data_IF_314918606555
#
_entry.id   IF_314918606555
#
_cell.length_a   1.000
_cell.length_b   1.000
_cell.length_c   1.000
_cell.angle_alpha   90.00
_cell.angle_beta   90.00
_cell.angle_gamma   90.00
#
_symmetry.space_group_name_H-M   'P 1'
#
loop_
_entity.id
_entity.type
_entity.pdbx_description
1 polymer ?
#
# COMPACT_ATOMS: atom_id res chain seq x y z
N UNK A 1 25.90 9.32 17.83
CA UNK A 1 25.11 8.92 18.68
C UNK A 1 23.97 9.15 17.10
N UNK A 2 23.39 9.16 16.18
CA UNK A 2 22.35 8.94 15.46
C UNK A 2 22.28 8.03 14.89
N UNK A 3 22.62 6.80 15.58
CA UNK A 3 22.13 5.28 15.50
C UNK A 3 20.19 4.75 16.18
N UNK A 4 20.17 5.33 17.09
CA UNK A 4 19.00 5.28 17.86
C UNK A 4 17.71 6.13 17.26
N UNK A 5 18.01 6.99 16.39
CA UNK A 5 17.12 8.18 16.01
C UNK A 5 16.96 7.47 14.10
N UNK A 6 18.14 6.85 13.50
CA UNK A 6 18.01 6.15 12.34
C UNK A 6 16.85 4.75 12.33
N UNK A 7 17.33 4.03 13.32
CA UNK A 7 16.73 3.14 13.77
C UNK A 7 14.68 3.28 14.06
N UNK A 8 14.38 4.12 14.40
CA UNK A 8 13.40 4.58 14.60
C UNK A 8 12.68 5.33 13.67
N UNK A 9 13.29 5.85 12.31
CA UNK A 9 13.02 6.01 11.01
C UNK A 9 12.87 5.39 10.29
N UNK A 10 13.92 4.49 10.02
CA UNK A 10 13.59 2.88 9.37
C UNK A 10 12.44 1.98 9.90
N UNK A 11 11.80 2.26 10.98
CA UNK A 11 10.57 1.68 11.55
C UNK A 11 9.65 2.28 11.25
N UNK A 12 9.52 3.15 10.88
CA UNK A 12 8.43 4.16 10.46
C UNK A 12 8.24 4.07 9.07
N UNK A 13 9.60 4.12 8.67
CA UNK A 13 9.37 3.83 6.98
C UNK A 13 8.82 2.60 6.73
N UNK A 14 9.56 1.29 7.83
CA UNK A 14 8.78 0.17 7.54
C UNK A 14 7.35 0.11 7.62
N UNK A 15 6.41 0.39 8.55
CA UNK A 15 5.25 0.70 8.73
C UNK A 15 4.98 1.11 7.49
N UNK A 16 5.22 2.36 7.15
CA UNK A 16 4.44 2.83 5.75
C UNK A 16 4.39 2.10 4.71
N UNK A 17 5.46 1.65 4.21
CA UNK A 17 5.51 0.82 3.38
C UNK A 17 4.61 -1.02 3.41
N UNK A 18 4.87 -1.13 4.89
CA UNK A 18 3.79 -2.57 4.94
C UNK A 18 3.02 -1.94 4.96
N UNK A 19 2.14 -0.84 5.51
CA UNK A 19 0.43 -0.66 5.30
C UNK A 19 0.17 -0.17 3.53
N UNK A 20 1.35 0.49 2.60
CA UNK A 20 0.87 0.51 1.86
C UNK A 20 0.69 -1.33 0.71
N UNK A 21 1.76 -2.10 1.13
CA UNK A 21 1.74 -3.39 0.30
C UNK A 21 0.38 -4.00 0.69
N UNK A 22 0.17 -4.03 1.78
CA UNK A 22 -1.75 -4.69 2.59
C UNK A 22 -2.28 -3.89 1.50
N UNK A 23 -2.41 -2.39 1.48
CA UNK A 23 -3.34 -1.77 0.80
C UNK A 23 -3.67 -1.89 -0.73
N UNK A 24 -2.42 -2.51 -1.48
CA UNK A 24 -2.54 -2.98 -2.82
C UNK A 24 -2.80 -4.25 -2.55
N UNK A 25 -2.64 -4.93 -1.89
CA UNK A 25 -3.04 -6.72 -1.96
C UNK A 25 -4.56 -6.80 -1.61
N UNK A 26 -5.26 -5.90 -0.61
CA UNK A 26 -6.55 -6.16 0.23
C UNK A 26 -7.15 -5.35 -1.32
N UNK A 27 -6.64 -4.06 -1.41
CA UNK A 27 -7.53 -3.10 -2.00
C UNK A 27 -7.92 -3.82 -3.87
N UNK A 28 -6.81 -4.33 -4.00
CA UNK A 28 -6.16 -4.58 -6.00
C UNK A 28 -6.25 -6.23 -6.43
N UNK A 29 -5.52 -6.48 -5.38
CA UNK A 29 -5.54 -8.33 -5.69
C UNK A 29 -6.46 -9.32 -5.28
N UNK A 30 -6.85 -8.54 -4.20
CA UNK A 30 -8.13 -8.99 -3.60
C UNK A 30 -9.11 -9.54 -4.46
N UNK A 31 -9.99 -8.27 -4.54
CA UNK A 31 -11.07 -8.07 -5.40
C UNK A 31 -10.96 -8.61 -6.95
N UNK A 32 -9.22 -8.39 -7.65
CA UNK A 32 -9.03 -8.70 -8.97
C UNK A 32 -9.05 -10.11 -9.02
N UNK A 33 -8.42 -11.20 -8.11
CA UNK A 33 -8.63 -12.52 -8.08
C UNK A 33 -10.36 -13.11 -7.65
N UNK A 34 -10.88 -12.22 -6.61
CA UNK A 34 -12.56 -12.74 -6.32
C UNK A 34 -12.94 -12.47 -7.75
N UNK A 35 -13.06 -11.71 -8.73
CA UNK A 35 -13.35 -11.97 -10.05
C UNK A 35 -12.64 -12.53 -11.38
N UNK A 36 -11.57 -12.96 -11.09
CA UNK A 36 -10.94 -13.75 -11.94
C UNK A 36 -11.29 -15.84 -11.58
N UNK A 37 -11.58 -16.00 -10.69
CA UNK A 37 -12.10 -17.09 -9.97
C UNK A 37 -14.02 -17.04 -10.06
N UNK A 38 -14.26 -16.37 -10.12
CA UNK A 38 -15.97 -16.09 -9.70
C UNK A 38 -16.58 -16.43 -8.27
N UNK A 39 -15.55 -15.97 -7.26
CA UNK A 39 -15.20 -16.14 -5.63
C UNK A 39 -17.03 -15.11 -5.94
N UNK A 40 -17.15 -14.24 -6.55
CA UNK A 40 -18.20 -12.80 -5.98
C UNK A 40 -19.75 -13.21 -5.79
N UNK A 41 -20.11 -12.80 -4.70
CA UNK A 41 -21.42 -13.98 -4.23
C UNK A 41 -22.29 -12.81 -5.30
N UNK A 42 -21.91 -10.92 -5.36
CA UNK A 42 -23.11 -10.77 -6.60
C UNK A 42 -21.45 -10.02 -7.69
N UNK A 43 -22.26 -9.59 -8.87
CA UNK A 43 -21.34 -9.51 -9.76
C UNK A 43 -20.88 -8.02 -9.84
N UNK A 44 -19.70 -7.94 -9.52
CA UNK A 44 -18.94 -6.49 -9.25
C UNK A 44 -19.23 -6.02 -10.90
N UNK A 45 -19.66 -4.51 -11.13
CA UNK A 45 -19.54 -3.74 -12.06
C UNK A 45 -17.85 -3.84 -12.26
N UNK A 46 -17.75 -3.75 -13.69
CA UNK A 46 -15.85 -3.64 -13.93
C UNK A 46 -15.55 -2.34 -13.75
N UNK A 47 -16.48 -1.60 -14.24
CA UNK A 47 -16.11 0.18 -14.04
C UNK A 47 -15.60 0.20 -11.98
N UNK A 48 -16.86 -0.29 -11.45
CA UNK A 48 -16.09 -0.06 -9.70
C UNK A 48 -15.14 -0.62 -9.87
N UNK A 49 -14.87 -1.98 -10.24
CA UNK A 49 -13.44 -2.72 -10.14
C UNK A 49 -12.89 -2.04 -10.34
N UNK A 50 -12.46 -1.27 -11.39
CA UNK A 50 -11.36 -0.39 -12.35
C UNK A 50 -11.35 1.00 -11.44
N UNK A 51 -12.19 1.75 -11.09
CA UNK A 51 -12.17 2.60 -10.41
C UNK A 51 -11.56 2.64 -8.82
N UNK A 52 -12.12 1.52 -8.13
CA UNK A 52 -11.61 0.65 -6.74
C UNK A 52 -9.94 0.17 -7.05
N UNK A 53 -9.85 -0.45 -7.58
CA UNK A 53 -8.40 -0.56 -8.33
C UNK A 53 -7.40 0.39 -7.87
N UNK A 54 -7.87 1.77 -9.05
CA UNK A 54 -7.06 2.89 -8.99
C UNK A 54 -6.62 3.48 -8.02
N UNK A 55 -8.05 3.71 -7.17
CA UNK A 55 -7.80 4.55 -6.26
C UNK A 55 -7.01 3.79 -4.71
N UNK A 56 -7.16 2.36 -4.86
CA UNK A 56 -5.62 1.55 -3.93
C UNK A 56 -4.60 1.79 -4.48
N UNK A 57 -4.34 1.54 -6.06
CA UNK A 57 -3.15 1.87 -6.59
C UNK A 57 -2.41 2.96 -6.00
N UNK A 58 -3.57 4.15 -6.01
CA UNK A 58 -2.70 5.65 -5.62
C UNK A 58 -3.02 5.61 -4.37
N UNK A 59 -3.30 5.09 -3.42
CA UNK A 59 -3.54 5.27 -1.67
C UNK A 59 -1.96 4.05 -1.01
N UNK A 60 -1.80 3.07 -1.83
CA UNK A 60 -0.98 2.94 -1.51
C UNK A 60 0.88 3.23 -2.20
N UNK A 61 0.89 3.50 -3.63
CA UNK A 61 1.93 4.66 -4.22
C UNK A 61 2.02 5.73 -3.21
N UNK A 62 1.14 6.39 -2.23
CA UNK A 62 1.17 8.02 -1.63
C UNK A 62 1.84 7.05 -0.92
N UNK A 63 1.75 6.08 0.38
CA UNK A 63 2.18 5.68 1.54
C UNK A 63 3.47 5.15 1.21
N UNK A 64 3.81 4.65 -0.12
CA UNK A 64 5.27 4.22 -0.80
C UNK A 64 6.02 5.64 -0.22
N UNK A 65 5.71 6.71 -0.99
CA UNK A 65 6.30 7.80 -1.03
C UNK A 65 6.08 8.30 -0.02
N UNK A 66 5.29 8.28 1.34
CA UNK A 66 5.61 8.41 2.35
C UNK A 66 6.75 7.84 2.95
N UNK A 67 7.08 6.88 2.72
CA UNK A 67 8.05 6.29 3.54
C UNK A 67 9.05 6.22 2.94
N UNK A 68 9.11 6.71 1.94
CA UNK A 68 10.39 6.95 1.19
C UNK A 68 11.00 8.75 1.67
N UNK A 69 9.98 9.58 1.98
CA UNK A 69 9.90 10.98 2.02
C UNK A 69 10.99 10.28 3.50
N UNK A 70 9.99 9.75 4.91
CA UNK A 70 10.65 9.09 5.90
C UNK A 70 11.55 9.03 6.39
N UNK A 71 12.41 8.31 5.41
CA UNK A 71 13.57 7.56 4.93
C UNK A 71 14.86 8.51 4.88
N UNK A 72 14.49 9.82 4.40
CA UNK A 72 15.17 11.33 3.88
C UNK A 72 15.98 11.86 5.43
N UNK A 73 15.02 11.63 6.38
CA UNK A 73 15.38 12.02 7.87
C UNK A 73 16.30 11.35 8.33
N UNK A 74 17.17 9.98 7.57
CA UNK A 74 18.39 9.69 8.15
C UNK A 74 19.94 10.59 8.22
N UNK A 75 20.51 10.16 9.34
CA UNK A 75 21.21 11.20 9.70
C UNK A 75 22.75 10.31 9.72
N UNK A 76 23.97 10.70 9.08
CA UNK A 76 25.65 10.27 9.33
C UNK A 76 25.76 9.95 10.56
#
# INVERSE_FOLDING_TARGET
MSLIHNEQTKLTATWFNTIGTAAMTVGVLAPVATALYGFAATPLQTETLVIGALAWLLAGLSLHLTARFVLRGLRP
#
